data_IF_119049254739
#
_entry.id   IF_119049254739
#
_cell.length_a   1.000
_cell.length_b   1.000
_cell.length_c   1.000
_cell.angle_alpha   90.00
_cell.angle_beta   90.00
_cell.angle_gamma   90.00
#
_symmetry.space_group_name_H-M   'P 1'
#
loop_
_entity.id
_entity.type
_entity.pdbx_description
1 polymer ?
#
# COMPACT_ATOMS: atom_id res chain seq x y z
N UNK A 1 52.14 39.38 -1.92
CA UNK A 1 51.13 38.96 -1.08
C UNK A 1 50.33 38.60 -1.32
N UNK A 2 50.04 38.15 -1.74
CA UNK A 2 48.84 37.84 -2.17
C UNK A 2 47.97 37.18 -1.82
N UNK A 3 48.06 36.83 -1.59
CA UNK A 3 46.84 36.65 -1.66
C UNK A 3 45.83 35.75 -1.70
N UNK A 4 45.48 35.69 -1.88
CA UNK A 4 44.51 35.45 -1.82
C UNK A 4 43.39 34.51 -1.71
N UNK A 5 42.89 34.45 -1.83
CA UNK A 5 42.00 33.73 -1.57
C UNK A 5 41.44 33.15 -2.04
N UNK A 6 40.77 32.60 -2.22
CA UNK A 6 40.02 32.39 -2.07
C UNK A 6 39.13 31.57 -2.04
N UNK A 7 38.40 31.62 -2.12
CA UNK A 7 37.38 31.22 -2.06
C UNK A 7 36.41 29.91 -2.06
N UNK A 8 36.20 30.13 -2.22
CA UNK A 8 35.67 29.26 -1.97
C UNK A 8 34.31 28.44 -2.25
N UNK A 9 33.95 28.49 -2.43
CA UNK A 9 32.76 28.23 -2.62
C UNK A 9 32.31 26.94 -2.15
N UNK A 10 31.85 27.34 -2.49
CA UNK A 10 30.83 26.85 -2.09
C UNK A 10 29.58 25.95 -2.42
N UNK A 11 29.91 25.63 -2.00
CA UNK A 11 28.69 25.16 -2.19
C UNK A 11 27.61 24.55 -2.57
N UNK A 12 27.34 24.70 -2.17
CA UNK A 12 26.56 23.75 -2.28
C UNK A 12 25.49 23.07 -2.57
N UNK A 13 25.36 22.95 -2.54
CA UNK A 13 24.33 22.56 -2.58
C UNK A 13 23.96 21.93 -2.54
N UNK A 14 23.66 21.81 -2.19
CA UNK A 14 23.01 20.80 -2.18
C UNK A 14 21.96 20.74 -2.05
N UNK A 15 22.31 20.50 -2.18
CA UNK A 15 21.13 20.08 -2.14
C UNK A 15 20.12 19.45 -2.28
N UNK A 16 20.45 19.67 -2.12
CA UNK A 16 19.35 19.10 -2.70
C UNK A 16 18.77 18.41 -2.70
N UNK A 17 18.43 18.11 -3.02
CA UNK A 17 18.24 17.26 -2.72
C UNK A 17 18.14 16.54 -2.26
N UNK A 18 18.04 16.73 -1.45
CA UNK A 18 16.86 16.16 -1.56
C UNK A 18 15.57 15.77 -1.68
N UNK A 19 15.28 15.91 -1.68
CA UNK A 19 14.45 15.84 -2.16
C UNK A 19 13.76 14.61 -2.50
N UNK A 20 14.23 14.08 -2.31
CA UNK A 20 13.75 12.99 -2.46
C UNK A 20 12.52 13.45 -1.93
N UNK A 21 11.67 13.08 -3.37
CA UNK A 21 10.32 13.02 -2.69
C UNK A 21 9.83 11.32 -2.86
N UNK A 22 9.23 11.23 -1.74
CA UNK A 22 8.56 9.71 -1.85
C UNK A 22 8.01 9.80 -2.54
N UNK A 23 7.70 9.01 -3.99
CA UNK A 23 6.80 8.59 -4.85
C UNK A 23 5.81 7.44 -4.29
N UNK A 24 4.80 6.60 -5.15
CA UNK A 24 4.57 5.78 -5.22
C UNK A 24 5.09 4.62 -5.00
N UNK A 25 6.08 4.03 -5.99
CA UNK A 25 7.40 2.81 -5.61
C UNK A 25 7.60 3.02 -4.66
N UNK A 26 7.41 3.74 -3.74
CA UNK A 26 8.18 3.88 -2.50
C UNK A 26 7.16 3.34 -1.01
N UNK A 27 6.33 2.75 -1.51
CA UNK A 27 5.02 2.55 -0.13
C UNK A 27 4.78 0.51 -1.13
N UNK A 28 4.02 0.01 -0.06
CA UNK A 28 3.64 -1.63 -0.32
C UNK A 28 2.56 -1.82 0.56
N UNK A 29 1.37 -2.38 -0.24
CA UNK A 29 0.75 -2.95 0.63
C UNK A 29 1.19 -4.83 1.04
N UNK A 30 0.70 -4.88 2.29
CA UNK A 30 1.20 -6.39 2.87
C UNK A 30 0.53 -6.75 2.89
N UNK A 31 0.13 -8.03 3.22
CA UNK A 31 -0.39 -8.89 4.14
C UNK A 31 -0.10 -8.47 5.42
N UNK A 32 -1.14 -8.30 6.43
CA UNK A 32 -0.85 -8.15 7.76
C UNK A 32 -1.33 -9.39 8.83
N UNK A 33 -1.89 -10.30 8.17
CA UNK A 33 -2.28 -11.63 8.96
C UNK A 33 -2.73 -12.26 7.92
N UNK A 34 -3.24 -13.71 8.48
CA UNK A 34 -4.22 -14.82 7.56
C UNK A 34 -5.25 -14.22 7.42
N UNK A 35 -5.99 -14.17 6.09
CA UNK A 35 -7.37 -14.07 6.41
C UNK A 35 -8.29 -14.77 7.00
N UNK A 36 -9.35 -14.59 7.58
CA UNK A 36 -10.33 -15.32 8.51
C UNK A 36 -11.19 -15.07 8.37
N UNK A 37 -12.11 -16.37 8.38
CA UNK A 37 -13.51 -16.45 7.69
C UNK A 37 -14.69 -15.53 8.73
N UNK A 38 -15.72 -14.95 8.10
CA UNK A 38 -16.60 -14.08 9.10
C UNK A 38 -17.40 -14.79 8.75
N UNK A 39 -19.26 -14.22 9.02
CA UNK A 39 -19.97 -15.17 8.95
C UNK A 39 -20.76 -14.66 7.67
N UNK A 40 -21.40 -15.73 7.30
CA UNK A 40 -22.05 -15.62 5.72
C UNK A 40 -20.92 -15.49 4.28
N UNK A 41 -20.41 -16.78 4.77
CA UNK A 41 -19.06 -16.81 3.37
C UNK A 41 -18.43 -15.66 3.32
N UNK A 42 -18.33 -14.54 4.06
CA UNK A 42 -17.09 -13.65 3.88
C UNK A 42 -16.02 -13.19 4.63
N UNK A 43 -14.78 -13.18 3.81
CA UNK A 43 -13.49 -13.11 4.22
C UNK A 43 -13.07 -11.89 5.15
N UNK A 44 -12.29 -11.84 6.07
CA UNK A 44 -11.74 -10.58 6.77
C UNK A 44 -10.28 -10.53 6.30
N UNK A 45 -9.84 -9.58 5.90
CA UNK A 45 -8.43 -9.53 5.14
C UNK A 45 -7.60 -8.04 5.93
N UNK A 46 -6.58 -8.35 6.31
CA UNK A 46 -5.63 -6.96 7.16
C UNK A 46 -4.48 -6.96 6.51
N UNK A 47 -4.13 -5.43 6.00
CA UNK A 47 -3.67 -5.09 4.96
C UNK A 47 -2.72 -4.00 5.33
N UNK A 48 -1.24 -4.17 5.61
CA UNK A 48 -0.80 -3.18 6.01
C UNK A 48 0.09 -2.45 5.13
N UNK A 49 -0.21 -1.00 5.13
CA UNK A 49 0.65 -0.15 3.99
C UNK A 49 2.11 0.02 4.49
N UNK A 50 2.65 -0.16 4.27
CA UNK A 50 4.34 0.03 4.39
C UNK A 50 5.25 0.88 3.60
N UNK A 51 5.61 2.16 4.46
CA UNK A 51 6.98 2.73 3.21
C UNK A 51 7.97 1.99 3.67
N UNK A 52 8.86 1.92 2.24
CA UNK A 52 9.68 0.51 2.04
C UNK A 52 11.30 1.28 2.63
N UNK A 53 11.57 2.64 2.46
CA UNK A 53 12.43 2.62 2.83
C UNK A 53 12.98 2.73 4.63
N UNK A 54 12.45 2.80 5.17
CA UNK A 54 12.13 2.76 6.42
C UNK A 54 11.26 1.53 7.30
N UNK A 55 10.31 1.11 6.16
CA UNK A 55 9.87 -0.14 6.79
C UNK A 55 8.60 0.16 7.75
N UNK A 56 8.35 1.75 7.80
CA UNK A 56 7.43 1.92 8.68
C UNK A 56 5.56 2.23 8.10
N UNK A 57 4.80 1.62 9.18
CA UNK A 57 3.46 1.59 8.83
C UNK A 57 3.04 2.81 8.88
N UNK A 58 2.26 3.42 7.39
CA UNK A 58 1.53 4.52 7.21
C UNK A 58 0.48 4.39 7.41
N UNK A 59 0.02 5.28 8.57
CA UNK A 59 -1.64 5.89 9.22
C UNK A 59 -2.40 6.69 8.54
N UNK A 60 -3.58 6.70 8.46
CA UNK A 60 -4.49 7.69 7.94
C UNK A 60 -4.36 7.67 6.64
N UNK A 61 -3.67 6.35 6.19
CA UNK A 61 -4.31 6.68 4.03
C UNK A 61 -5.96 6.43 4.22
N UNK A 62 -5.97 6.98 2.66
CA UNK A 62 -7.71 6.90 2.21
C UNK A 62 -8.02 6.10 0.85
N UNK A 63 -8.34 5.16 1.38
CA UNK A 63 -8.24 3.91 0.23
C UNK A 63 -9.53 4.27 -0.49
N UNK A 64 -9.32 4.53 -1.91
CA UNK A 64 -10.09 5.52 -2.74
C UNK A 64 -10.70 3.95 -3.50
N UNK A 65 -9.92 2.89 -4.38
CA UNK A 65 -10.59 1.71 -4.72
C UNK A 65 -10.21 0.66 -4.20
N UNK A 66 -10.97 0.06 -4.44
CA UNK A 66 -10.71 -1.54 -3.85
C UNK A 66 -11.52 -2.84 -5.53
N UNK A 67 -10.50 -3.84 -5.54
CA UNK A 67 -10.88 -4.63 -6.38
C UNK A 67 -10.58 -6.09 -6.01
N UNK A 68 -11.50 -7.01 -5.96
CA UNK A 68 -10.94 -8.54 -5.48
C UNK A 68 -11.38 -9.42 -6.91
N UNK A 69 -10.18 -10.48 -7.13
CA UNK A 69 -10.40 -11.04 -8.05
C UNK A 69 -9.52 -12.11 -8.23
N UNK A 70 -9.58 -13.51 -9.05
CA UNK A 70 -9.08 -14.52 -8.87
C UNK A 70 -8.34 -14.81 -10.31
N UNK A 71 -7.47 -13.34 -10.52
CA UNK A 71 -6.07 -13.70 -11.42
C UNK A 71 -5.14 -14.35 -10.75
N UNK A 72 -4.71 -14.50 -9.30
CA UNK A 72 -3.85 -15.73 -9.34
C UNK A 72 -3.96 -17.10 -9.85
N UNK A 73 -5.27 -17.38 -9.55
CA UNK A 73 -5.73 -18.58 -10.15
C UNK A 73 -6.42 -18.87 -11.84
N UNK A 74 -5.42 -17.61 -12.31
CA UNK A 74 -6.39 -17.34 -14.02
C UNK A 74 -7.25 -17.33 -14.16
N UNK A 75 -8.23 -16.56 -13.29
CA UNK A 75 -9.77 -15.81 -13.59
C UNK A 75 -10.06 -14.99 -12.85
N UNK A 76 -8.98 -14.24 -13.93
CA UNK A 76 -8.91 -12.50 -13.26
C UNK A 76 -10.77 -11.64 -13.76
N UNK A 77 -11.43 -12.68 -14.21
CA UNK A 77 -12.83 -11.99 -14.80
C UNK A 77 -13.67 -12.45 -13.49
N UNK A 78 -13.33 -13.16 -12.38
CA UNK A 78 -14.15 -13.75 -11.05
C UNK A 78 -13.59 -13.01 -10.19
N UNK A 79 -14.43 -12.24 -9.73
CA UNK A 79 -14.97 -10.31 -8.51
C UNK A 79 -15.21 -10.94 -8.00
N UNK A 80 -15.38 -10.15 -7.02
CA UNK A 80 -16.04 -10.56 -5.35
C UNK A 80 -16.03 -8.84 -5.02
N UNK A 81 -17.47 -8.68 -4.05
CA UNK A 81 -17.32 -7.42 -3.83
C UNK A 81 -16.34 -7.50 -2.36
N UNK A 82 -16.18 -5.61 -2.28
CA UNK A 82 -14.95 -5.62 -1.16
C UNK A 82 -15.87 -4.65 -0.16
N UNK A 83 -15.69 -4.60 0.96
CA UNK A 83 -15.57 -3.36 1.53
C UNK A 83 -14.83 -2.86 2.70
N UNK A 84 -14.08 -1.97 2.47
CA UNK A 84 -13.47 -1.20 3.21
C UNK A 84 -13.64 -1.23 4.88
N UNK A 85 -13.31 -1.38 5.87
CA UNK A 85 -13.66 -1.60 6.78
C UNK A 85 -12.89 -0.40 8.26
N UNK A 86 -12.05 0.22 7.47
CA UNK A 86 -11.51 1.19 8.06
C UNK A 86 -9.70 0.61 8.63
N UNK A 87 -9.14 1.20 9.52
CA UNK A 87 -8.15 1.15 9.66
C UNK A 87 -8.11 0.53 11.29
N UNK A 88 -7.77 -0.84 11.47
CA UNK A 88 -7.57 -1.33 12.62
C UNK A 88 -6.90 -0.95 13.84
N UNK A 89 -5.30 -1.06 13.11
CA UNK A 89 -4.41 -0.45 13.89
C UNK A 89 -3.63 0.48 12.64
N UNK A 90 -2.74 1.87 13.38
CA UNK A 90 -1.78 2.47 12.72
C UNK A 90 -1.05 1.52 11.72
N UNK A 91 -2.01 1.64 10.49
CA UNK A 91 -0.87 1.28 9.25
C UNK A 91 -1.52 -0.01 8.90
N UNK A 92 -2.60 -0.41 9.09
CA UNK A 92 -3.51 -1.72 8.66
C UNK A 92 -4.43 -1.08 8.80
N UNK A 93 -4.88 -1.81 7.09
CA UNK A 93 -6.35 -1.76 7.07
C UNK A 93 -6.99 -2.79 6.64
N UNK A 94 -8.82 -2.81 7.58
CA UNK A 94 -9.17 -4.08 7.26
C UNK A 94 -10.12 -3.88 6.10
N UNK A 95 -10.44 -5.16 5.10
CA UNK A 95 -11.62 -5.33 4.09
C UNK A 95 -12.14 -6.54 4.54
N UNK A 96 -13.48 -6.37 4.12
CA UNK A 96 -14.28 -7.69 4.17
C UNK A 96 -14.70 -8.40 2.29
N UNK A 97 -14.29 -9.10 2.18
CA UNK A 97 -14.17 -9.88 1.09
C UNK A 97 -15.55 -10.78 1.41
N UNK A 98 -16.46 -10.99 0.15
CA UNK A 98 -17.35 -11.89 0.01
C UNK A 98 -17.04 -13.01 -1.11
N UNK A 99 -16.00 -13.59 -1.17
CA UNK A 99 -15.68 -14.63 -2.08
C UNK A 99 -17.06 -15.75 -2.83
N UNK A 100 -17.20 -15.93 -4.12
CA UNK A 100 -17.62 -16.62 -4.50
C UNK A 100 -17.25 -18.28 -4.36
N UNK A 101 -15.82 -18.34 -4.19
CA UNK A 101 -15.42 -19.86 -4.22
C UNK A 101 -14.17 -19.38 -3.62
N UNK A 102 -13.52 -20.52 -3.30
CA UNK A 102 -12.69 -20.56 -2.58
C UNK A 102 -11.36 -20.44 -3.77
N UNK A 103 -10.10 -20.11 -3.02
CA UNK A 103 -8.39 -20.29 -3.39
C UNK A 103 -8.24 -19.09 -3.91
N UNK A 104 -7.19 -18.45 -4.55
CA UNK A 104 -6.12 -17.50 -4.61
C UNK A 104 -6.85 -15.97 -5.18
N UNK A 105 -6.73 -15.00 -4.47
CA UNK A 105 -7.35 -14.08 -4.91
C UNK A 105 -6.65 -12.44 -4.78
N UNK A 106 -6.59 -11.91 -5.83
CA UNK A 106 -5.72 -10.71 -5.25
C UNK A 106 -7.03 -9.40 -5.14
N UNK A 107 -6.21 -8.55 -4.19
CA UNK A 107 -6.73 -7.60 -3.54
C UNK A 107 -5.80 -6.61 -4.06
N UNK A 108 -6.99 -5.88 -4.98
CA UNK A 108 -5.95 -4.78 -5.25
C UNK A 108 -6.60 -3.10 -4.84
N UNK A 109 -5.86 -2.70 -3.95
CA UNK A 109 -5.94 -1.33 -3.59
C UNK A 109 -5.41 0.09 -4.34
N UNK A 110 -5.44 0.92 -4.33
CA UNK A 110 -5.35 2.38 -4.41
C UNK A 110 -5.66 3.20 -3.63
N UNK A 111 -4.85 3.86 -2.76
CA UNK A 111 -4.68 4.22 -1.40
C UNK A 111 -3.94 6.10 -1.18
N UNK A 112 -4.57 7.01 -0.85
CA UNK A 112 -4.19 8.78 -1.14
C UNK A 112 -3.66 8.77 0.11
N UNK A 113 -2.23 8.78 0.42
CA UNK A 113 -1.71 9.51 1.32
C UNK A 113 -1.39 10.51 1.85
N UNK A 114 -1.44 11.12 2.90
CA UNK A 114 -1.32 12.51 3.36
C UNK A 114 0.20 13.05 2.65
N UNK A 115 0.22 14.13 2.16
CA UNK A 115 1.33 14.96 1.78
C UNK A 115 1.74 14.14 0.23
N UNK A 116 1.48 12.89 0.18
CA UNK A 116 2.06 12.36 -1.66
C UNK A 116 1.15 12.71 -2.74
N UNK A 117 1.45 13.63 -3.37
CA UNK A 117 1.04 13.49 -4.46
C UNK A 117 0.38 12.72 -5.88
N UNK A 118 1.27 11.31 -5.63
CA UNK A 118 0.54 10.10 -6.16
C UNK A 118 -0.20 9.21 -5.62
N UNK A 119 -1.25 8.88 -5.51
CA UNK A 119 -1.88 7.71 -5.23
C UNK A 119 -1.27 6.24 -5.84
N UNK A 120 -1.00 5.74 -4.00
CA UNK A 120 -0.28 4.58 -4.19
C UNK A 120 -1.59 3.32 -5.05
N UNK A 121 -0.78 2.39 -5.45
CA UNK A 121 -1.55 1.39 -6.03
C UNK A 121 -0.62 0.02 -6.14
N UNK A 122 -1.25 -1.30 -5.56
CA UNK A 122 -0.73 -2.11 -5.20
C UNK A 122 -2.36 -3.77 -5.28
N UNK A 123 -1.31 -4.49 -4.72
CA UNK A 123 -2.23 -5.81 -5.04
C UNK A 123 -1.42 -6.59 -3.64
N UNK A 124 -2.19 -7.31 -2.82
CA UNK A 124 -1.87 -8.39 -1.58
C UNK A 124 -2.93 -9.77 -2.41
N UNK A 125 -2.00 -10.98 -2.35
CA UNK A 125 -2.55 -12.14 -3.19
C UNK A 125 -3.06 -12.91 -2.17
N UNK A 126 -4.41 -13.43 -1.46
CA UNK A 126 -4.82 -13.65 -0.42
C UNK A 126 -5.25 -15.08 -0.93
N UNK A 127 -5.18 -15.88 0.00
CA UNK A 127 -6.08 -17.44 -0.02
C UNK A 127 -7.70 -17.16 0.93
N UNK A 128 -8.17 -17.40 -0.14
CA UNK A 128 -9.96 -17.14 0.75
C UNK A 128 -10.70 -18.22 0.82
N UNK A 129 -11.18 -18.86 2.19
CA UNK A 129 -11.71 -20.09 2.27
C UNK A 129 -13.27 -19.51 1.87
N UNK A 130 -14.33 -20.80 1.59
CA UNK A 130 -15.64 -20.08 1.32
C UNK A 130 -16.72 -20.70 2.53
#
# INVERSE_FOLDING_TARGET
>A
MNRHVIVGVALALALASGTALAGAKDYRFEAAAKPQKAQDGKSLVAVRLVHLPDKKPIPGAVIMQTRADMGPAGMGEMTAPVKAMGEAEPGVYRFEIQPGMAGSWALTLAAKIQGEPETVRGSVTVELAQ
#
